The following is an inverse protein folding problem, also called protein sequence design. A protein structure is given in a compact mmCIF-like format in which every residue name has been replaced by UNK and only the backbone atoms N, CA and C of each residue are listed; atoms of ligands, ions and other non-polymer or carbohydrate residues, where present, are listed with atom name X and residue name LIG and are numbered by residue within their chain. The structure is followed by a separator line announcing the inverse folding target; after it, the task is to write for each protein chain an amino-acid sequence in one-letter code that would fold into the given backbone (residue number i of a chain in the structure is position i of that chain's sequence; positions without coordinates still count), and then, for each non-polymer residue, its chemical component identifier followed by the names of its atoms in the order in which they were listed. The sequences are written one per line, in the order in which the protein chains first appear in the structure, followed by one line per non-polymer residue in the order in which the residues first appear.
data_IF_888763621374
#
_entry.id   IF_888763621374
#
_cell.length_a   1.000
_cell.length_b   1.000
_cell.length_c   1.000
_cell.angle_alpha   90.00
_cell.angle_beta   90.00
_cell.angle_gamma   90.00
#
_symmetry.space_group_name_H-M   'P 1'
#
loop_
_entity.id
_entity.type
_entity.pdbx_description
1 polymer ?
#
# COMPACT_ATOMS: atom_id res chain seq x y z
N UNK A 1 -40.87 -2.12 -60.08
CA UNK A 1 -42.65 -2.37 -60.52
C UNK A 1 -42.83 -1.84 -58.94
N UNK A 2 -43.25 -0.95 -58.43
CA UNK A 2 -44.35 -0.25 -58.75
C UNK A 2 -44.96 -0.32 -57.08
N UNK A 3 -44.98 0.61 -56.13
CA UNK A 3 -45.89 1.70 -56.17
C UNK A 3 -46.75 1.37 -55.48
N UNK A 4 -47.08 2.28 -54.00
CA UNK A 4 -48.06 3.14 -53.83
C UNK A 4 -49.00 2.90 -52.80
N UNK A 5 -49.68 3.29 -51.80
CA UNK A 5 -49.62 4.72 -51.37
C UNK A 5 -50.46 4.52 -49.58
N UNK A 6 -49.77 5.43 -48.70
CA UNK A 6 -50.77 6.68 -48.28
C UNK A 6 -51.67 6.04 -47.38
N UNK A 7 -51.97 6.81 -45.88
CA UNK A 7 -51.32 7.72 -45.88
C UNK A 7 -52.22 8.08 -44.45
N UNK A 8 -51.74 8.44 -43.45
CA UNK A 8 -51.94 9.98 -42.55
C UNK A 8 -53.08 9.27 -41.48
N UNK A 9 -52.61 10.37 -40.21
CA UNK A 9 -52.22 11.34 -39.76
C UNK A 9 -51.92 11.96 -38.66
N UNK A 10 -51.24 13.19 -38.13
CA UNK A 10 -50.75 14.17 -37.32
C UNK A 10 -51.47 13.98 -35.94
N UNK A 11 -51.03 14.51 -34.80
CA UNK A 11 -50.52 15.85 -34.68
C UNK A 11 -49.78 16.17 -33.13
N UNK A 12 -48.54 15.77 -33.26
CA UNK A 12 -47.29 17.65 -32.76
C UNK A 12 -48.00 18.46 -31.53
N UNK A 13 -48.00 18.97 -30.62
CA UNK A 13 -47.15 20.05 -30.41
C UNK A 13 -46.33 20.31 -29.20
N UNK A 14 -44.99 20.44 -29.21
CA UNK A 14 -44.63 21.83 -28.70
C UNK A 14 -44.33 22.28 -27.25
N UNK A 15 -43.43 21.74 -25.78
CA UNK A 15 -42.47 22.89 -26.31
C UNK A 15 -42.60 24.03 -25.34
N UNK A 16 -41.79 24.38 -23.84
CA UNK A 16 -41.70 25.34 -23.43
C UNK A 16 -40.53 24.88 -23.06
N UNK A 17 -39.63 25.72 -23.13
CA UNK A 17 -38.37 25.79 -22.18
C UNK A 17 -38.47 27.07 -21.74
N UNK A 18 -38.02 27.42 -20.71
CA UNK A 18 -38.09 28.68 -19.82
C UNK A 18 -36.86 29.48 -19.23
N UNK A 19 -36.60 30.43 -19.08
CA UNK A 19 -34.77 30.75 -19.23
C UNK A 19 -34.11 31.10 -17.75
N UNK A 20 -32.61 31.24 -17.46
CA UNK A 20 -31.74 31.50 -16.73
C UNK A 20 -32.11 33.16 -16.99
N UNK A 21 -31.59 33.36 -14.85
CA UNK A 21 -31.43 34.91 -15.22
C UNK A 21 -29.92 35.07 -14.83
N UNK A 22 -29.59 36.35 -15.38
CA UNK A 22 -28.25 36.85 -15.45
C UNK A 22 -28.46 38.12 -14.53
N UNK A 23 -27.43 38.21 -13.64
CA UNK A 23 -27.80 39.07 -12.81
C UNK A 23 -26.45 39.77 -11.91
N UNK A 24 -25.43 40.16 -12.00
CA UNK A 24 -24.28 40.87 -11.93
C UNK A 24 -24.05 41.33 -10.26
N UNK A 25 -23.53 40.86 -10.06
CA UNK A 25 -22.98 42.47 -8.78
C UNK A 25 -21.15 42.02 -8.34
N UNK A 26 -20.17 42.85 -9.20
CA UNK A 26 -18.89 43.07 -8.67
C UNK A 26 -18.73 43.43 -7.29
N UNK A 27 -18.04 43.64 -6.42
CA UNK A 27 -17.59 44.50 -5.60
C UNK A 27 -16.27 44.23 -4.96
N UNK A 28 -15.35 44.94 -5.89
CA UNK A 28 -14.07 45.39 -6.11
C UNK A 28 -14.08 46.07 -4.80
N UNK A 29 -13.47 46.05 -3.33
CA UNK A 29 -13.05 47.41 -2.46
C UNK A 29 -11.22 46.96 -2.33
N UNK A 30 -11.23 48.13 -2.52
CA UNK A 30 -9.79 49.09 -3.18
C UNK A 30 -8.56 49.21 -1.63
N UNK A 31 -7.80 48.56 -1.46
CA UNK A 31 -6.37 49.38 -1.11
C UNK A 31 -6.63 50.04 0.32
N UNK A 32 -5.81 49.81 1.68
CA UNK A 32 -5.47 51.09 2.11
C UNK A 32 -3.82 50.53 2.87
N UNK A 33 -2.89 51.35 2.53
CA UNK A 33 -1.75 51.23 2.93
C UNK A 33 -1.30 51.47 4.52
N UNK A 34 -0.27 51.02 4.80
CA UNK A 34 0.76 50.84 6.02
C UNK A 34 0.99 52.60 6.50
N UNK A 35 1.59 52.78 7.49
CA UNK A 35 2.50 52.05 8.01
C UNK A 35 3.38 52.43 9.44
N UNK A 36 4.78 51.95 9.96
CA UNK A 36 5.86 52.21 10.73
C UNK A 36 5.32 51.81 12.08
N UNK A 37 6.25 51.45 13.59
CA UNK A 37 8.16 51.71 12.90
C UNK A 37 8.93 51.61 14.11
N UNK A 38 9.57 50.54 14.49
CA UNK A 38 10.84 50.38 15.16
C UNK A 38 11.92 49.51 15.42
N UNK A 39 13.11 48.93 15.02
CA UNK A 39 14.20 49.28 15.34
C UNK A 39 14.47 49.37 16.87
N UNK A 40 15.55 48.71 17.81
CA UNK A 40 16.95 48.21 17.38
C UNK A 40 16.58 47.05 18.81
N UNK A 41 18.01 46.19 18.78
CA UNK A 41 18.86 46.29 18.74
C UNK A 41 19.97 44.88 18.90
N UNK A 42 20.69 45.16 18.16
CA UNK A 42 21.98 44.13 18.75
C UNK A 42 23.13 43.76 20.19
N UNK A 43 22.45 42.18 20.51
CA UNK A 43 24.02 42.34 21.51
C UNK A 43 24.83 40.81 20.87
N UNK A 44 26.09 41.05 20.79
CA UNK A 44 26.39 40.47 20.55
C UNK A 44 27.88 39.71 21.09
N UNK A 45 27.88 37.99 21.09
CA UNK A 45 28.98 36.96 21.36
C UNK A 45 29.35 37.09 22.97
N UNK A 46 29.74 35.52 23.12
CA UNK A 46 31.02 35.33 22.95
C UNK A 46 30.73 33.58 22.86
N UNK A 47 31.40 32.60 21.69
CA UNK A 47 31.28 31.59 21.71
C UNK A 47 32.64 30.68 22.80
N UNK A 48 32.59 29.49 23.05
CA UNK A 48 32.84 28.66 23.77
C UNK A 48 33.62 27.31 22.73
N UNK A 49 34.42 26.97 22.57
CA UNK A 49 35.52 25.91 22.09
C UNK A 49 35.15 25.22 22.92
N UNK A 50 34.39 23.86 22.80
CA UNK A 50 35.20 22.67 23.75
C UNK A 50 35.48 21.73 22.59
N UNK A 51 36.91 21.07 22.63
CA UNK A 51 37.22 19.78 22.01
C UNK A 51 36.49 18.13 22.23
N UNK A 52 35.97 17.66 21.91
CA UNK A 52 36.12 16.05 21.52
C UNK A 52 36.02 15.79 22.56
N UNK A 53 35.11 14.27 22.61
CA UNK A 53 35.57 12.96 22.89
C UNK A 53 34.27 12.11 22.02
N UNK A 54 35.09 10.84 21.19
CA UNK A 54 34.70 9.82 20.65
C UNK A 54 33.78 9.06 20.94
N UNK A 55 32.33 8.26 21.38
CA UNK A 55 32.15 7.62 21.75
C UNK A 55 31.96 6.11 20.96
N UNK A 56 32.27 4.63 21.21
CA UNK A 56 32.56 3.88 20.32
C UNK A 56 31.26 3.40 19.85
N UNK A 57 31.13 2.81 18.55
CA UNK A 57 30.40 2.20 17.51
C UNK A 57 29.87 0.75 18.18
N UNK A 58 28.80 0.64 18.57
CA UNK A 58 28.48 -1.06 19.15
C UNK A 58 27.64 -1.11 20.13
N UNK A 59 26.49 -1.22 19.76
CA UNK A 59 24.92 -1.73 20.47
C UNK A 59 23.92 -1.02 19.97
N UNK A 60 22.77 -1.51 18.91
CA UNK A 60 21.69 -0.81 18.94
C UNK A 60 21.17 -1.20 19.98
N UNK A 61 20.46 -0.54 20.94
CA UNK A 61 19.60 -0.67 22.22
C UNK A 61 18.35 -0.38 21.04
N UNK A 62 18.17 -2.73 21.27
CA UNK A 62 16.33 -2.22 20.85
C UNK A 62 15.33 -1.78 22.11
N UNK A 63 15.28 -0.52 21.73
CA UNK A 63 13.91 -0.06 22.71
C UNK A 63 12.77 -0.72 22.04
N UNK A 64 12.20 -1.39 23.47
CA UNK A 64 11.05 -2.02 22.79
C UNK A 64 10.03 -1.49 22.38
N UNK A 65 9.54 -1.98 21.53
CA UNK A 65 8.78 -0.78 20.60
C UNK A 65 7.38 -1.16 21.17
N UNK A 66 6.49 -0.60 22.36
CA UNK A 66 5.71 -0.47 22.69
C UNK A 66 4.61 0.28 22.16
N UNK A 67 4.41 0.25 20.97
CA UNK A 67 3.33 0.21 20.12
C UNK A 67 2.04 -0.42 20.73
N UNK A 68 1.04 -0.20 21.22
CA UNK A 68 -0.30 -0.89 21.97
C UNK A 68 -1.09 -2.02 20.99
N UNK A 69 -1.48 -2.88 21.33
CA UNK A 69 -1.89 -3.89 20.78
C UNK A 69 -3.52 -3.54 21.02
N UNK A 70 -4.18 -3.79 19.66
CA UNK A 70 -5.49 -3.55 18.87
C UNK A 70 -6.48 -4.51 19.12
N UNK A 71 -6.90 -4.65 20.02
CA UNK A 71 -8.39 -5.84 20.37
C UNK A 71 -9.57 -5.27 20.21
N UNK A 72 -9.96 -6.02 18.99
CA UNK A 72 -11.22 -6.33 18.52
C UNK A 72 -12.11 -7.53 18.25
N UNK A 73 -13.39 -7.15 18.53
CA UNK A 73 -13.71 -8.33 18.26
C UNK A 73 -14.28 -9.37 17.17
N UNK A 74 -14.54 -8.43 16.04
CA UNK A 74 -14.40 -9.11 14.67
C UNK A 74 -14.15 -7.80 14.03
N UNK A 75 -14.65 -8.36 12.56
CA UNK A 75 -14.23 -7.63 11.46
C UNK A 75 -15.17 -6.15 11.31
N UNK A 76 -16.47 -6.11 11.86
CA UNK A 76 -17.28 -5.30 11.99
C UNK A 76 -16.61 -4.15 12.73
N UNK A 77 -16.14 -4.44 14.22
CA UNK A 77 -15.59 -3.30 14.88
C UNK A 77 -13.93 -2.96 14.36
N UNK A 78 -13.55 -3.67 13.52
CA UNK A 78 -12.32 -3.43 12.79
C UNK A 78 -12.82 -2.17 11.41
N UNK A 79 -13.83 -2.53 11.26
CA UNK A 79 -14.40 -1.50 10.08
C UNK A 79 -14.58 -0.30 10.74
N UNK A 80 -15.22 -0.33 11.62
CA UNK A 80 -15.55 1.07 12.70
C UNK A 80 -14.74 1.42 13.32
N UNK A 81 -13.72 1.04 13.69
CA UNK A 81 -12.39 1.25 13.95
C UNK A 81 -11.89 2.44 12.73
N UNK A 82 -11.51 1.54 11.70
CA UNK A 82 -11.00 2.12 10.44
C UNK A 82 -11.86 3.58 9.65
N UNK A 83 -13.30 3.68 10.25
CA UNK A 83 -14.03 4.32 9.20
C UNK A 83 -13.32 5.87 10.86
N UNK A 84 -13.62 5.49 11.93
CA UNK A 84 -12.91 6.75 12.91
C UNK A 84 -11.49 6.69 12.19
N UNK A 85 -10.34 6.32 12.19
CA UNK A 85 -8.71 6.51 12.27
C UNK A 85 -8.27 6.49 11.01
N UNK A 86 -8.71 5.99 9.99
CA UNK A 86 -7.98 5.79 8.45
C UNK A 86 -7.43 7.00 8.10
N UNK A 87 -7.72 8.27 8.63
CA UNK A 87 -6.83 8.96 7.75
C UNK A 87 -6.02 9.97 9.16
N UNK A 88 -6.04 9.59 10.33
CA UNK A 88 -5.10 10.28 11.44
C UNK A 88 -4.47 9.18 11.75
N UNK A 89 -4.43 7.88 11.93
CA UNK A 89 -3.32 7.11 12.37
C UNK A 89 -2.50 6.26 11.23
N UNK A 90 -1.33 6.31 11.90
CA UNK A 90 0.19 5.46 11.00
C UNK A 90 0.17 4.16 10.82
N UNK A 91 -0.94 3.60 11.75
CA UNK A 91 -0.64 1.90 11.37
C UNK A 91 -1.01 1.25 13.05
N UNK A 92 -1.73 0.28 13.37
CA UNK A 92 -1.76 -0.63 14.75
C UNK A 92 -1.15 -2.12 14.20
N UNK A 93 -1.23 -1.80 15.35
CA UNK A 93 -0.77 -3.81 15.69
C UNK A 93 -2.02 -4.87 15.70
N UNK A 94 -2.67 -5.03 14.93
CA UNK A 94 -4.19 -5.66 15.30
C UNK A 94 -4.50 -7.27 16.08
N UNK A 95 -4.80 -7.97 17.01
CA UNK A 95 -4.50 -9.18 17.32
C UNK A 95 -5.86 -10.18 16.44
N UNK A 96 -4.65 -10.66 16.77
CA UNK A 96 -6.05 -11.92 15.56
C UNK A 96 -6.56 -12.98 15.92
N UNK A 97 -7.21 -13.79 14.99
CA UNK A 97 -7.85 -15.22 15.54
C UNK A 97 -6.54 -15.64 14.64
N UNK A 98 -6.12 -17.36 15.11
CA UNK A 98 -5.97 -18.67 14.57
C UNK A 98 -7.12 -19.28 13.97
N UNK A 99 -6.87 -20.69 13.04
CA UNK A 99 -7.97 -21.18 12.45
C UNK A 99 -8.77 -21.89 14.14
N UNK A 100 -10.21 -21.60 14.11
CA UNK A 100 -10.62 -22.12 14.94
C UNK A 100 -11.06 -21.71 16.32
N UNK A 101 -9.92 -20.32 16.48
CA UNK A 101 -10.23 -19.31 17.50
C UNK A 101 -11.34 -18.52 17.86
N UNK A 102 -12.27 -18.02 18.16
CA UNK A 102 -13.47 -16.82 18.41
C UNK A 102 -13.22 -16.22 19.82
N UNK A 103 -12.20 -16.30 20.40
CA UNK A 103 -11.98 -15.61 21.70
C UNK A 103 -10.61 -15.34 22.16
N UNK A 104 -9.93 -14.54 21.99
CA UNK A 104 -10.60 -12.60 22.39
C UNK A 104 -11.40 -12.48 21.52
N UNK A 105 -10.98 -12.67 20.25
CA UNK A 105 -11.67 -12.44 18.77
C UNK A 105 -11.75 -13.20 17.68
N UNK A 106 -12.98 -12.85 16.90
CA UNK A 106 -13.37 -14.01 16.10
C UNK A 106 -12.47 -13.50 14.84
N UNK A 107 -12.24 -12.03 14.94
CA UNK A 107 -11.29 -11.20 13.49
C UNK A 107 -10.18 -12.37 12.59
N UNK A 108 -10.23 -12.56 12.01
CA UNK A 108 -8.89 -13.39 11.31
C UNK A 108 -8.17 -12.56 10.24
N UNK A 109 -7.08 -13.03 10.41
CA UNK A 109 -6.28 -12.35 9.11
C UNK A 109 -6.62 -12.23 7.68
N UNK A 110 -7.56 -13.20 7.38
CA UNK A 110 -8.57 -12.73 6.06
C UNK A 110 -9.61 -11.29 6.17
N UNK A 111 -10.44 -11.87 7.00
CA UNK A 111 -10.80 -10.75 7.01
C UNK A 111 -9.99 -9.34 7.49
N UNK A 112 -9.48 -8.91 8.41
CA UNK A 112 -8.80 -7.92 8.81
C UNK A 112 -8.06 -7.28 7.39
N UNK A 113 -7.68 -8.74 6.50
CA UNK A 113 -7.13 -7.77 4.87
C UNK A 113 -7.76 -7.17 4.34
N UNK A 114 -9.28 -8.09 4.05
CA UNK A 114 -10.57 -7.55 3.23
C UNK A 114 -10.69 -5.79 3.90
N UNK A 115 -10.56 -5.37 4.82
CA UNK A 115 -11.30 -4.70 5.44
C UNK A 115 -10.45 -3.71 5.31
N UNK A 116 -8.83 -3.96 5.64
CA UNK A 116 -7.97 -2.89 5.17
C UNK A 116 -7.84 -2.08 3.85
N UNK A 117 -8.09 -3.04 2.71
CA UNK A 117 -7.80 -3.01 1.56
C UNK A 117 -9.03 -1.71 0.77
N UNK A 118 -10.47 -2.53 1.78
CA UNK A 118 -11.22 -1.70 1.21
C UNK A 118 -10.84 0.10 1.85
N UNK A 119 -9.97 -0.02 2.71
CA UNK A 119 -9.78 1.25 3.53
C UNK A 119 -8.30 1.96 2.97
N UNK A 120 -8.37 1.23 1.82
CA UNK A 120 -6.50 2.31 1.71
C UNK A 120 -5.53 1.76 2.30
N UNK A 121 -5.65 0.31 3.23
CA UNK A 121 -4.95 -0.10 3.69
C UNK A 121 -4.01 -1.37 3.18
N UNK A 122 -2.69 -1.49 4.31
CA UNK A 122 -2.37 -3.15 3.95
C UNK A 122 -1.68 -3.42 4.91
N UNK A 123 -1.48 -5.04 5.41
CA UNK A 123 -0.93 -5.44 6.43
C UNK A 123 0.71 -6.10 6.04
N UNK A 124 1.21 -5.89 7.04
CA UNK A 124 2.68 -5.81 7.23
C UNK A 124 3.21 -6.98 7.87
N UNK A 125 4.48 -6.46 9.13
CA UNK A 125 5.14 -7.22 9.86
C UNK A 125 3.70 -7.68 11.02
N UNK A 126 3.84 -9.60 10.81
CA UNK A 126 3.49 -10.35 11.82
C UNK A 126 4.08 -11.17 12.25
N UNK A 127 3.38 -11.62 13.90
CA UNK A 127 4.20 -12.71 14.46
C UNK A 127 2.95 -13.81 15.40
N UNK A 128 3.54 -14.60 15.90
CA UNK A 128 2.74 -15.35 16.62
C UNK A 128 2.65 -14.91 17.98
N UNK A 129 1.39 -14.46 18.66
CA UNK A 129 1.28 -14.15 19.80
C UNK A 129 1.42 -15.29 21.19
N UNK A 130 0.34 -16.42 21.10
CA UNK A 130 0.53 -17.16 21.80
C UNK A 130 -0.50 -18.86 20.88
N UNK A 131 -1.07 -19.40 21.73
CA UNK A 131 -1.71 -20.67 20.94
C UNK A 131 -2.81 -20.25 20.11
N UNK A 132 -3.66 -19.19 20.39
CA UNK A 132 -4.93 -19.07 19.81
C UNK A 132 -4.89 -18.07 18.93
N UNK A 133 -3.42 -16.58 19.08
CA UNK A 133 -3.79 -15.46 18.43
C UNK A 133 -2.58 -15.41 17.87
N UNK A 134 -2.56 -14.09 16.95
CA UNK A 134 -1.20 -13.64 16.51
C UNK A 134 -1.50 -12.24 16.67
N UNK A 135 -0.66 -10.80 16.02
CA UNK A 135 -0.21 -10.15 16.04
C UNK A 135 0.01 -9.68 14.07
N UNK A 136 -0.61 -8.82 13.35
CA UNK A 136 -0.15 -8.39 12.80
C UNK A 136 -0.20 -6.88 12.54
N UNK A 137 0.71 -6.17 11.94
CA UNK A 137 0.32 -4.76 11.57
C UNK A 137 -0.04 -4.50 10.37
N UNK A 138 -1.06 -3.49 10.38
CA UNK A 138 -1.67 -2.55 9.38
C UNK A 138 -1.65 -1.37 9.05
N UNK A 139 -0.77 -0.46 7.87
CA UNK A 139 -0.62 0.63 7.70
C UNK A 139 -1.58 1.28 6.52
N UNK A 140 -1.92 2.38 6.66
CA UNK A 140 -2.27 3.50 5.13
C UNK A 140 -1.30 2.81 4.29
N UNK A 141 -1.72 2.79 3.07
CA UNK A 141 -0.44 1.77 2.25
C UNK A 141 0.12 3.74 1.46
N UNK A 142 1.20 3.53 1.36
CA UNK A 142 2.38 5.01 0.41
C UNK A 142 2.46 4.54 -0.51
N UNK A 143 2.72 6.08 -1.45
CA UNK A 143 2.60 6.03 -2.55
C UNK A 143 3.50 5.55 -3.41
N UNK A 144 4.31 4.34 -2.33
CA UNK A 144 5.18 3.53 -3.62
C UNK A 144 4.95 2.50 -3.00
N UNK A 145 3.60 1.72 -2.78
CA UNK A 145 3.36 0.49 -1.45
C UNK A 145 3.37 -0.26 -2.91
N UNK A 146 3.88 -1.68 -2.94
CA UNK A 146 3.89 -2.78 -3.73
C UNK A 146 2.18 -3.35 -3.83
N UNK A 147 1.70 -4.18 -4.54
CA UNK A 147 1.09 -4.48 -5.38
C UNK A 147 1.22 -6.06 -5.78
N UNK A 148 0.28 -7.17 -4.78
CA UNK A 148 0.57 -8.09 -5.50
C UNK A 148 -0.68 -8.91 -5.83
N UNK A 149 -0.56 -9.66 -7.03
CA UNK A 149 -1.83 -10.61 -7.78
C UNK A 149 -2.93 -11.02 -6.54
N UNK A 150 -1.95 -11.49 -5.55
CA UNK A 150 -3.51 -11.55 -4.50
C UNK A 150 -4.26 -10.86 -3.87
N UNK A 151 -3.71 -9.41 -3.62
CA UNK A 151 -4.64 -8.33 -3.12
C UNK A 151 -5.02 -7.61 -4.72
N UNK A 152 -4.72 -7.55 -5.81
CA UNK A 152 -5.72 -7.60 -6.92
C UNK A 152 -6.57 -7.87 -7.27
N UNK A 153 -6.49 -9.72 -6.74
CA UNK A 153 -7.72 -10.58 -6.86
C UNK A 153 -8.76 -10.01 -5.70
N UNK A 154 -8.41 -9.93 -4.76
CA UNK A 154 -9.13 -9.26 -3.26
C UNK A 154 -10.09 -8.16 -3.84
N UNK A 155 -9.25 -7.28 -3.93
CA UNK A 155 -9.98 -5.86 -4.76
C UNK A 155 -11.23 -6.18 -5.77
N UNK A 156 -10.82 -6.78 -6.28
CA UNK A 156 -11.51 -7.56 -7.73
C UNK A 156 -13.05 -8.17 -6.80
N UNK A 157 -12.81 -9.32 -5.92
CA UNK A 157 -13.54 -9.63 -5.26
C UNK A 157 -14.68 -8.80 -4.34
N UNK A 158 -13.95 -7.76 -3.67
CA UNK A 158 -14.66 -6.64 -2.46
C UNK A 158 -15.43 -5.88 -3.45
N UNK A 159 -14.88 -5.48 -4.45
CA UNK A 159 -15.76 -4.51 -5.33
C UNK A 159 -17.27 -5.21 -6.07
N UNK A 160 -16.99 -6.72 -6.40
CA UNK A 160 -18.42 -7.17 -6.89
C UNK A 160 -19.08 -7.29 -5.40
N UNK A 161 -18.70 -7.39 -4.47
CA UNK A 161 -19.25 -7.22 -3.31
C UNK A 161 -19.42 -6.17 -2.97
N UNK A 162 -19.43 -5.44 -3.43
CA UNK A 162 -19.62 -3.94 -2.81
C UNK A 162 -19.11 -3.05 -1.58
N UNK A 163 -17.93 -3.48 -1.45
CA UNK A 163 -17.39 -3.42 -0.19
C UNK A 163 -16.17 -2.37 0.28
N UNK A 164 -15.76 -2.59 -1.35
CA UNK A 164 -14.77 -1.29 -1.30
C UNK A 164 -14.80 0.50 -1.36
N UNK A 165 -14.73 1.42 -0.61
CA UNK A 165 -14.46 2.67 0.27
C UNK A 165 -13.60 3.46 -0.85
N UNK A 166 -14.25 4.53 -0.69
CA UNK A 166 -13.66 5.72 -1.74
C UNK A 166 -11.92 5.26 -1.44
N UNK A 167 -11.46 5.63 -0.54
CA UNK A 167 -10.09 5.59 -0.18
C UNK A 167 -9.31 4.14 -0.30
N UNK A 168 -10.11 2.95 -0.54
CA UNK A 168 -9.13 1.98 -1.26
C UNK A 168 -9.39 1.82 -2.61
N UNK A 169 -10.57 2.36 -3.04
CA UNK A 169 -10.43 2.90 -4.71
C UNK A 169 -9.62 4.07 -5.31
N UNK A 170 -9.60 4.85 -4.71
CA UNK A 170 -8.20 5.90 -5.16
C UNK A 170 -6.79 5.48 -4.50
N UNK A 171 -6.51 4.41 -3.84
CA UNK A 171 -5.28 3.82 -3.93
C UNK A 171 -4.91 3.15 -4.71
N UNK A 172 -5.99 2.12 -5.56
CA UNK A 172 -6.05 1.39 -6.78
C UNK A 172 -6.26 2.36 -7.84
N UNK A 173 -6.39 3.52 -7.82
CA UNK A 173 -6.60 4.60 -9.16
C UNK A 173 -4.77 4.96 -9.11
N UNK A 174 -4.29 5.39 -8.26
CA UNK A 174 -2.95 5.54 -8.23
C UNK A 174 -2.07 4.83 -8.32
N UNK A 175 -2.17 3.20 -8.05
CA UNK A 175 -1.56 1.92 -8.60
C UNK A 175 -1.55 1.68 -9.99
N UNK A 176 -2.88 2.08 -10.57
CA UNK A 176 -2.93 2.04 -12.18
C UNK A 176 -2.04 3.04 -12.97
N UNK A 177 -2.19 4.21 -12.14
CA UNK A 177 -1.88 5.38 -13.00
C UNK A 177 -0.52 5.30 -13.32
N UNK A 178 0.10 5.18 -11.92
CA UNK A 178 1.84 4.92 -12.14
C UNK A 178 2.07 3.19 -12.70
N UNK A 179 1.53 2.31 -12.79
CA UNK A 179 1.50 1.31 -13.56
C UNK A 179 1.92 -0.30 -12.06
N UNK A 180 2.00 0.22 -11.10
CA UNK A 180 2.16 -0.84 -9.93
C UNK A 180 0.88 -1.92 -9.90
N UNK A 181 0.14 -1.53 -10.75
CA UNK A 181 -1.13 -2.60 -10.65
C UNK A 181 -1.11 -3.39 -11.24
N UNK A 182 -0.49 -3.20 -12.86
CA UNK A 182 -0.41 -4.11 -13.77
C UNK A 182 1.03 -4.67 -13.77
N UNK A 183 2.06 -4.39 -13.07
CA UNK A 183 3.49 -4.68 -12.21
C UNK A 183 3.34 -5.97 -10.99
N UNK A 184 2.00 -5.99 -10.63
CA UNK A 184 1.58 -6.27 -9.28
C UNK A 184 2.17 -8.44 -9.42
N UNK A 185 3.25 -8.36 -7.81
CA UNK A 185 4.14 -9.49 -8.33
C UNK A 185 2.77 -10.27 -7.53
N UNK A 186 3.44 -12.03 -8.42
CA UNK A 186 3.17 -13.31 -8.74
C UNK A 186 2.82 -13.40 -7.13
N UNK A 187 1.63 -14.11 -7.13
CA UNK A 187 2.00 -14.98 -5.75
C UNK A 187 2.90 -16.70 -5.60
N UNK A 188 3.21 -17.21 -4.52
CA UNK A 188 3.93 -18.34 -4.40
C UNK A 188 3.81 -19.56 -5.31
N UNK A 189 2.52 -19.71 -5.59
CA UNK A 189 2.03 -20.92 -6.69
C UNK A 189 2.28 -20.61 -8.32
N UNK A 190 2.88 -19.04 -8.62
CA UNK A 190 2.63 -18.78 -10.12
C UNK A 190 4.21 -18.16 -9.86
N UNK A 191 5.13 -18.13 -9.50
CA UNK A 191 6.10 -17.51 -9.22
C UNK A 191 7.03 -18.54 -9.84
N UNK A 192 7.28 -17.39 -11.51
CA UNK A 192 8.54 -17.94 -12.36
C UNK A 192 9.78 -17.53 -11.95
N UNK A 193 11.15 -18.24 -12.39
CA UNK A 193 12.53 -18.04 -11.98
C UNK A 193 12.53 -16.93 -13.08
N UNK A 194 13.00 -15.64 -12.95
CA UNK A 194 13.06 -14.83 -13.82
C UNK A 194 14.59 -14.77 -14.72
N UNK A 195 14.13 -14.24 -15.91
CA UNK A 195 15.18 -14.69 -16.83
C UNK A 195 16.62 -14.19 -16.57
N UNK A 196 16.77 -13.10 -15.95
CA UNK A 196 18.15 -12.35 -15.23
C UNK A 196 18.90 -13.32 -14.05
N UNK A 197 18.06 -14.39 -13.32
CA UNK A 197 18.41 -15.24 -12.45
C UNK A 197 19.35 -16.77 -13.89
N UNK A 198 18.21 -16.85 -14.53
CA UNK A 198 18.78 -17.96 -15.30
C UNK A 198 19.84 -18.19 -15.58
N UNK A 199 19.76 -16.91 -16.45
CA UNK A 199 21.28 -16.28 -17.54
C UNK A 199 22.52 -16.34 -15.99
N UNK A 200 22.21 -15.53 -14.80
CA UNK A 200 23.28 -15.78 -13.83
C UNK A 200 23.43 -17.27 -13.32
N UNK A 201 22.89 -17.96 -13.61
CA UNK A 201 23.11 -19.42 -13.10
C UNK A 201 24.03 -20.27 -14.65
N UNK A 202 24.15 -19.61 -15.49
CA UNK A 202 25.20 -20.28 -16.66
C UNK A 202 26.26 -20.33 -15.94
N UNK A 203 26.75 -21.93 -16.37
CA UNK A 203 28.27 -22.66 -15.66
C UNK A 203 28.29 -22.14 -14.28
N UNK A 204 27.16 -22.85 -13.52
CA UNK A 204 26.95 -23.21 -12.05
C UNK A 204 26.12 -24.01 -11.68
N UNK A 205 26.47 -25.19 -11.85
CA UNK A 205 25.52 -26.20 -11.39
C UNK A 205 25.62 -26.34 -10.13
N UNK A 206 26.31 -26.39 -9.52
CA UNK A 206 25.86 -26.42 -7.93
C UNK A 206 24.69 -25.63 -7.47
N UNK A 207 24.83 -24.10 -8.12
CA UNK A 207 24.06 -23.51 -7.30
C UNK A 207 22.72 -23.80 -8.00
N UNK A 208 22.51 -23.83 -9.54
CA UNK A 208 21.18 -24.52 -10.20
C UNK A 208 20.16 -25.69 -9.57
N UNK A 209 21.02 -26.08 -9.28
CA UNK A 209 20.87 -27.76 -8.59
C UNK A 209 19.89 -27.83 -7.35
N UNK A 210 20.84 -26.99 -6.46
CA UNK A 210 20.15 -26.18 -4.92
C UNK A 210 18.35 -25.47 -5.51
N UNK A 211 18.84 -24.54 -6.01
CA UNK A 211 17.58 -23.59 -6.70
C UNK A 211 16.44 -24.44 -7.27
N UNK A 212 16.71 -25.37 -8.39
CA UNK A 212 15.70 -26.37 -8.82
C UNK A 212 15.15 -27.44 -7.52
N UNK A 213 15.95 -27.77 -6.40
CA UNK A 213 15.81 -28.16 -5.33
C UNK A 213 14.92 -28.26 -4.13
N UNK A 214 14.82 -26.46 -3.81
CA UNK A 214 14.12 -25.88 -3.52
C UNK A 214 12.22 -26.24 -3.29
N UNK A 215 12.07 -25.88 -2.20
CA UNK A 215 10.56 -26.14 -2.20
C UNK A 215 9.28 -24.61 -2.46
N UNK A 216 8.32 -25.00 -3.09
CA UNK A 216 7.83 -23.73 -3.02
C UNK A 216 7.70 -22.47 -2.61
N UNK A 217 8.04 -22.66 -1.15
CA UNK A 217 7.77 -21.45 -0.13
C UNK A 217 9.42 -20.96 -0.23
N UNK A 218 10.36 -21.84 -0.09
CA UNK A 218 11.78 -21.51 -0.26
C UNK A 218 11.84 -20.57 -1.23
N UNK A 219 12.03 -21.55 -2.22
CA UNK A 219 12.06 -20.49 -3.72
C UNK A 219 11.23 -19.10 -3.93
N UNK A 220 10.20 -18.66 -3.50
CA UNK A 220 9.67 -17.65 -3.78
C UNK A 220 10.05 -16.72 -2.61
N UNK A 221 10.83 -17.02 -1.28
CA UNK A 221 11.06 -16.23 -0.50
C UNK A 221 12.41 -15.91 -1.12
N UNK A 222 13.30 -16.61 -1.97
CA UNK A 222 14.76 -16.07 -2.63
C UNK A 222 14.29 -15.57 -3.20
N UNK A 223 13.14 -15.51 -4.32
CA UNK A 223 13.08 -14.87 -5.30
C UNK A 223 12.05 -13.39 -5.23
N UNK A 224 11.12 -13.19 -4.03
CA UNK A 224 10.34 -12.00 -4.21
C UNK A 224 11.51 -10.79 -3.87
N UNK A 225 12.75 -10.81 -3.12
CA UNK A 225 12.98 -9.98 -3.42
C UNK A 225 13.62 -9.13 -4.34
N UNK A 226 14.02 -10.12 -5.70
CA UNK A 226 14.47 -9.95 -6.88
C UNK A 226 13.18 -9.17 -7.55
N UNK A 227 12.13 -9.81 -8.10
CA UNK A 227 10.94 -9.48 -8.84
C UNK A 227 10.96 -8.23 -7.73
N UNK A 228 10.69 -8.02 -6.77
CA UNK A 228 9.77 -6.30 -6.31
C UNK A 228 10.72 -5.27 -6.74
N UNK A 229 12.37 -5.74 -7.26
CA UNK A 229 12.79 -4.34 -6.96
C UNK A 229 13.07 -3.82 -8.36
N UNK A 230 12.74 -2.84 -8.53
CA UNK A 230 12.78 -1.74 -9.33
C UNK A 230 14.32 -1.46 -9.88
N UNK A 231 14.62 -1.43 -9.21
CA UNK A 231 16.53 -0.71 -9.40
C UNK A 231 17.41 -1.54 -10.06
N UNK A 232 17.56 -1.65 -11.43
CA UNK A 232 18.48 -2.26 -11.83
C UNK A 232 19.94 -3.07 -11.23
N UNK A 233 20.49 -2.35 -10.75
CA UNK A 233 21.94 -2.00 -10.20
C UNK A 233 21.53 -3.10 -8.90
N UNK A 234 20.40 -2.61 -8.09
CA UNK A 234 20.05 -3.27 -7.00
C UNK A 234 19.62 -4.95 -6.95
N UNK A 235 18.67 -4.99 -8.21
CA UNK A 235 18.48 -6.06 -8.90
C UNK A 235 19.50 -7.18 -8.76
N UNK A 236 20.39 -6.07 -9.98
CA UNK A 236 21.80 -7.17 -9.89
C UNK A 236 22.42 -8.07 -9.06
N UNK A 237 22.82 -6.67 -8.20
CA UNK A 237 23.37 -7.32 -6.58
C UNK A 237 22.39 -8.50 -5.78
N UNK A 238 21.25 -8.37 -6.00
CA UNK A 238 20.93 -9.63 -5.39
C UNK A 238 20.83 -10.75 -5.72
N UNK A 239 20.63 -10.52 -7.32
CA UNK A 239 21.17 -12.06 -8.33
C UNK A 239 22.38 -12.30 -7.69
N UNK A 240 23.69 -11.36 -7.70
CA UNK A 240 25.30 -12.00 -7.47
C UNK A 240 24.79 -12.79 -6.05
N UNK A 241 24.54 -12.21 -5.14
CA UNK A 241 24.14 -12.36 -3.78
C UNK A 241 23.50 -13.89 -3.67
N UNK A 242 22.32 -14.07 -4.92
CA UNK A 242 21.81 -15.25 -4.38
C UNK A 242 22.19 -16.64 -4.88
N UNK A 243 23.00 -16.16 -6.07
CA UNK A 243 24.07 -17.22 -6.68
C UNK A 243 25.27 -17.34 -5.84
N UNK A 244 25.96 -16.54 -5.26
CA UNK A 244 26.84 -16.51 -4.26
C UNK A 244 26.21 -17.89 -3.06
N UNK A 245 25.19 -17.67 -2.65
CA UNK A 245 24.89 -18.29 -1.69
C UNK A 245 24.42 -20.00 -2.07
N UNK A 246 23.99 -19.69 -2.81
CA UNK A 246 23.36 -20.97 -3.87
C UNK A 246 24.97 -22.11 -4.31
N UNK A 247 25.82 -21.30 -4.02
CA UNK A 247 27.11 -21.79 -5.19
C UNK A 247 28.00 -22.36 -3.78
N UNK A 248 28.03 -21.74 -2.44
CA UNK A 248 28.65 -22.35 -1.05
C UNK A 248 27.98 -24.01 -0.80
N UNK A 249 29.27 -24.71 -1.23
CA UNK A 249 29.11 -25.97 -0.40
C UNK A 249 28.71 -26.23 0.58
N UNK A 250 28.05 -27.04 1.67
CA UNK A 250 27.36 -26.94 2.84
C UNK A 250 27.95 -28.08 3.79
#
# INVERSE_FOLDING_TARGET
MADTVRRQSTRLLQQTSTPVPTGIKKASITSSRAPKTAKASAITRPATKKLAQKAPKGAATISPVTQEQLLLTDASAFRAWLDDNENTSDGVWLVLAKKGTTSPTSLTRTQALDEALCSGWIDSQGKSLDAFTSIQRYTPRRAKSLWSAINVGHVARLREEGRMRERGEREVTRAKEDGRWERAYAGPSNMTIPDEVVAALRGKPVAKKRLDGMKNMERYSALLPIVTTHTEATRKRKIDKLVEELSKER
#
